data_IF_567088034889
#
_entry.id   IF_567088034889
#
_cell.length_a   1.000
_cell.length_b   1.000
_cell.length_c   1.000
_cell.angle_alpha   90.00
_cell.angle_beta   90.00
_cell.angle_gamma   90.00
#
_symmetry.space_group_name_H-M   'P 1'
#
loop_
_entity.id
_entity.type
_entity.pdbx_description
1 polymer ?
#
# COMPACT_ATOMS: atom_id res chain seq x y z
N UNK A 1 10.50 -3.33 -15.56
CA UNK A 1 9.27 -2.37 -15.59
C UNK A 1 8.13 -3.28 -16.14
N UNK A 2 8.24 -4.29 -16.86
CA UNK A 2 7.67 -5.14 -18.18
C UNK A 2 6.43 -5.56 -16.67
N UNK A 3 7.27 -6.78 -15.76
CA UNK A 3 6.52 -6.91 -15.04
C UNK A 3 5.42 -6.63 -14.02
N UNK A 4 6.04 -5.11 -13.18
CA UNK A 4 4.66 -4.46 -12.62
C UNK A 4 3.52 -4.38 -13.00
N UNK A 5 3.71 -4.05 -14.72
CA UNK A 5 2.79 -3.68 -15.52
C UNK A 5 1.96 -4.68 -15.63
N UNK A 6 2.49 -6.26 -15.77
CA UNK A 6 1.69 -7.26 -15.96
C UNK A 6 0.97 -7.41 -14.76
N UNK A 7 1.62 -7.51 -13.75
CA UNK A 7 1.05 -7.50 -12.43
C UNK A 7 -0.86 -6.92 -12.03
N UNK A 8 -0.09 -5.81 -12.48
CA UNK A 8 -1.29 -4.71 -12.78
C UNK A 8 -2.16 -4.22 -13.47
N UNK A 9 -1.70 -5.25 -14.75
CA UNK A 9 -2.78 -5.30 -15.89
C UNK A 9 -4.60 -5.85 -15.46
N UNK A 10 -4.11 -6.59 -14.05
CA UNK A 10 -5.66 -7.28 -13.47
C UNK A 10 -6.26 -6.69 -13.04
N UNK A 11 -5.94 -5.13 -12.64
CA UNK A 11 -6.99 -4.44 -11.78
C UNK A 11 -7.51 -3.52 -13.18
N UNK A 12 -7.58 -3.58 -14.05
CA UNK A 12 -8.22 -2.93 -15.71
C UNK A 12 -10.15 -2.72 -15.07
N UNK A 13 -10.40 -4.20 -14.16
CA UNK A 13 -11.89 -3.81 -14.27
C UNK A 13 -12.12 -3.58 -13.33
N UNK A 14 -10.93 -3.24 -12.16
CA UNK A 14 -11.51 -2.39 -11.10
C UNK A 14 -11.20 -1.05 -10.77
N UNK A 15 -10.52 -0.67 -11.52
CA UNK A 15 -9.60 0.67 -11.71
C UNK A 15 -9.72 1.59 -13.00
N UNK A 16 -10.15 2.75 -12.81
CA UNK A 16 -9.92 3.79 -14.35
C UNK A 16 -8.34 3.50 -14.75
N UNK A 17 -8.14 3.66 -16.17
CA UNK A 17 -6.83 3.31 -17.04
C UNK A 17 -6.22 4.42 -16.20
N UNK A 18 -6.71 6.02 -16.03
CA UNK A 18 -5.79 6.84 -15.54
C UNK A 18 -5.87 6.61 -13.87
N UNK A 19 -6.73 6.16 -13.02
CA UNK A 19 -5.80 5.61 -11.79
C UNK A 19 -4.80 4.32 -11.98
N UNK A 20 -4.95 3.43 -12.58
CA UNK A 20 -3.89 2.66 -13.02
C UNK A 20 -2.84 2.87 -13.25
N UNK A 21 -2.64 3.94 -13.96
CA UNK A 21 -1.32 4.46 -14.62
C UNK A 21 -0.94 5.29 -13.61
N UNK A 22 -1.90 5.97 -12.66
CA UNK A 22 -0.83 6.61 -11.89
C UNK A 22 -0.43 5.72 -10.55
N UNK A 23 -1.42 4.47 -9.89
CA UNK A 23 -0.99 3.86 -9.03
C UNK A 23 0.31 2.67 -9.87
N UNK A 24 0.67 2.38 -11.02
CA UNK A 24 1.53 2.30 -11.69
C UNK A 24 3.22 3.04 -11.07
N UNK A 25 3.14 4.51 -11.58
CA UNK A 25 3.88 5.26 -11.44
C UNK A 25 4.27 5.64 -9.76
N UNK A 26 3.13 5.48 -8.73
CA UNK A 26 3.75 5.93 -7.73
C UNK A 26 4.16 4.21 -7.18
N UNK A 27 3.99 3.33 -7.63
CA UNK A 27 4.67 1.88 -6.85
C UNK A 27 5.96 1.96 -7.62
N UNK A 28 6.70 2.42 -8.87
CA UNK A 28 7.90 2.62 -9.07
C UNK A 28 8.53 3.57 -9.10
N UNK A 29 7.78 4.66 -8.16
CA UNK A 29 8.56 5.44 -7.14
C UNK A 29 9.06 5.05 -5.87
N UNK A 30 7.87 4.01 -5.30
CA UNK A 30 8.05 3.75 -4.18
C UNK A 30 9.03 2.53 -4.04
N UNK A 31 9.45 1.61 -5.17
CA UNK A 31 10.60 0.88 -5.51
C UNK A 31 12.15 1.50 -5.54
N UNK A 32 12.04 2.71 -6.06
CA UNK A 32 13.10 3.23 -6.82
C UNK A 32 13.76 4.08 -5.75
N UNK A 33 12.93 4.67 -4.98
CA UNK A 33 13.35 5.87 -3.84
C UNK A 33 13.79 5.10 -2.87
N UNK A 34 15.61 6.12 -2.68
CA UNK A 34 15.96 5.61 -1.56
C UNK A 34 15.44 7.00 0.16
N UNK A 35 15.76 6.05 1.44
CA UNK A 35 15.47 7.35 2.08
C UNK A 35 13.69 7.64 2.29
N UNK A 36 13.29 8.61 2.69
CA UNK A 36 12.16 8.99 2.94
C UNK A 36 11.03 9.10 1.85
N UNK A 37 9.93 8.62 1.97
CA UNK A 37 9.24 8.46 0.83
C UNK A 37 8.57 9.22 1.10
N UNK A 38 7.38 10.49 0.64
CA UNK A 38 6.79 11.52 0.74
C UNK A 38 6.38 11.76 -0.70
N UNK A 39 4.97 12.01 -0.75
CA UNK A 39 4.09 12.99 -1.87
C UNK A 39 4.69 13.58 -2.62
N UNK A 40 5.80 14.73 -2.43
CA UNK A 40 6.70 15.33 -2.86
C UNK A 40 7.76 14.49 -3.38
N UNK A 41 8.14 13.79 -2.75
CA UNK A 41 9.16 13.30 -3.37
C UNK A 41 8.87 12.23 -4.37
N UNK A 42 7.74 11.79 -4.15
CA UNK A 42 7.24 10.83 -5.58
C UNK A 42 6.93 11.80 -6.65
N UNK A 43 6.24 12.96 -6.54
CA UNK A 43 6.06 13.55 -7.68
C UNK A 43 7.56 14.44 -8.12
N UNK A 44 8.23 14.67 -7.74
CA UNK A 44 10.11 14.97 -7.81
C UNK A 44 10.53 14.21 -9.08
N UNK A 45 10.49 12.54 -8.30
CA UNK A 45 11.05 11.67 -8.62
C UNK A 45 10.34 11.13 -9.91
N UNK A 46 9.52 11.21 -10.09
CA UNK A 46 8.49 10.44 -11.04
C UNK A 46 8.36 11.51 -12.80
N UNK A 47 8.60 12.75 -12.43
CA UNK A 47 8.41 14.17 -13.98
C UNK A 47 7.63 13.90 -14.02
N UNK A 48 7.30 12.51 -14.82
CA UNK A 48 6.14 11.97 -15.46
C UNK A 48 5.01 11.76 -15.09
N UNK A 49 4.62 11.53 -13.75
CA UNK A 49 3.58 11.30 -12.84
C UNK A 49 2.47 12.25 -12.39
N UNK A 50 2.84 13.16 -12.46
CA UNK A 50 2.36 14.64 -12.13
C UNK A 50 2.77 15.60 -10.97
N UNK A 51 2.05 16.41 -11.03
CA UNK A 51 2.47 17.68 -10.27
C UNK A 51 2.14 16.84 -8.47
N UNK A 52 2.67 17.90 -7.67
CA UNK A 52 2.70 17.01 -6.23
C UNK A 52 0.74 16.87 -5.60
N UNK A 53 -0.33 17.91 -6.48
CA UNK A 53 -1.79 17.92 -6.71
C UNK A 53 -2.01 17.04 -7.16
N UNK A 54 -1.47 15.99 -8.29
CA UNK A 54 -2.08 15.20 -8.85
C UNK A 54 -1.49 13.91 -7.63
N UNK A 55 -0.49 13.56 -7.44
CA UNK A 55 -0.20 12.18 -6.42
C UNK A 55 -1.41 12.56 -5.10
N UNK A 56 -1.28 13.99 -4.50
CA UNK A 56 -2.24 14.60 -3.32
C UNK A 56 -3.71 13.67 -3.77
N UNK A 57 -4.05 14.00 -5.08
CA UNK A 57 -6.03 13.43 -5.40
C UNK A 57 -5.73 11.92 -5.83
N UNK A 58 -4.64 11.65 -6.04
CA UNK A 58 -4.59 9.80 -5.78
C UNK A 58 -4.75 9.46 -4.38
N UNK A 59 -4.12 9.82 -3.44
CA UNK A 59 -4.25 9.43 -2.25
C UNK A 59 -5.64 9.86 -1.18
N UNK A 60 -6.34 10.39 -1.70
CA UNK A 60 -8.05 11.03 -1.64
C UNK A 60 -8.68 10.01 -2.14
N UNK A 61 -8.22 9.38 -3.41
CA UNK A 61 -9.17 8.82 -4.44
C UNK A 61 -9.97 7.56 -3.58
N UNK A 62 -11.25 7.28 -3.28
CA UNK A 62 -11.96 6.31 -2.49
C UNK A 62 -11.31 4.85 -3.75
N UNK A 63 -10.96 4.30 -2.83
CA UNK A 63 -10.00 2.78 -4.06
C UNK A 63 -10.48 1.64 -2.75
N UNK A 64 -11.20 0.95 -3.32
CA UNK A 64 -11.32 -0.49 -2.63
C UNK A 64 -10.12 -1.04 -2.74
N UNK A 65 -9.40 -1.15 -1.61
CA UNK A 65 -7.66 -2.00 -1.34
C UNK A 65 -7.77 -3.20 -1.07
N UNK A 66 -9.01 -3.82 -0.42
CA UNK A 66 -9.13 -5.06 0.09
C UNK A 66 -9.64 -5.85 -1.69
N UNK A 67 -10.41 -5.45 -2.21
CA UNK A 67 -10.85 -6.28 -3.98
C UNK A 67 -9.11 -5.98 -4.41
N UNK A 68 -8.54 -4.87 -4.69
CA UNK A 68 -7.06 -5.07 -5.01
C UNK A 68 -6.55 -6.46 -5.47
N UNK A 69 -6.46 -6.15 -3.61
CA UNK A 69 -5.58 -6.73 -2.84
C UNK A 69 -5.55 -8.67 -3.45
N UNK A 70 -6.94 -8.80 -2.83
CA UNK A 70 -7.63 -9.67 -3.33
C UNK A 70 -7.69 -10.31 -4.68
N UNK A 71 -7.58 -9.15 -5.84
CA UNK A 71 -7.47 -9.75 -6.90
C UNK A 71 -6.13 -10.27 -7.65
N UNK A 72 -4.69 -9.40 -7.06
CA UNK A 72 -3.43 -9.62 -7.61
C UNK A 72 -3.31 -10.98 -6.88
N UNK A 73 -3.81 -11.26 -5.38
CA UNK A 73 -3.57 -12.41 -4.89
C UNK A 73 -3.82 -13.86 -5.80
N UNK A 74 -5.46 -13.74 -6.20
CA UNK A 74 -6.12 -14.68 -6.47
C UNK A 74 -5.09 -14.69 -7.80
N UNK A 75 -4.84 -13.98 -8.38
CA UNK A 75 -4.23 -14.31 -9.95
C UNK A 75 -2.88 -14.96 -10.12
N UNK A 76 -2.11 -14.49 -8.78
CA UNK A 76 -0.99 -14.26 -9.18
C UNK A 76 -0.27 -15.31 -8.02
N UNK A 77 -0.84 -15.24 -7.11
CA UNK A 77 -0.65 -16.20 -6.02
C UNK A 77 -1.13 -17.38 -5.60
N UNK A 78 -2.35 -17.43 -5.58
CA UNK A 78 -3.13 -19.03 -5.33
C UNK A 78 -2.86 -19.99 -6.71
N UNK A 79 -2.40 -20.80 -6.55
CA UNK A 79 -2.77 -21.76 -7.71
C UNK A 79 -3.84 -23.18 -7.59
N UNK A 80 -4.54 -23.48 -8.43
CA UNK A 80 -5.26 -24.14 -8.07
C UNK A 80 -5.19 -25.85 -7.57
N UNK A 81 -5.64 -26.17 -6.40
CA UNK A 81 -5.40 -27.59 -5.77
C UNK A 81 -4.08 -27.30 -4.81
N UNK A 82 -3.76 -26.03 -4.54
CA UNK A 82 -2.32 -25.77 -3.07
C UNK A 82 -3.70 -25.27 -2.28
N UNK A 83 -3.02 -25.90 -0.57
CA UNK A 83 -3.48 -26.11 0.34
C UNK A 83 -2.82 -23.93 0.93
N UNK A 84 -4.19 -23.56 0.99
CA UNK A 84 -3.79 -21.94 1.11
C UNK A 84 -3.20 -21.81 2.58
N UNK A 85 -2.14 -21.73 3.29
CA UNK A 85 -1.73 -20.94 5.05
C UNK A 85 -1.98 -19.86 5.06
N UNK A 86 -2.38 -19.26 6.39
CA UNK A 86 -2.74 -17.75 6.37
C UNK A 86 -1.91 -17.72 7.70
N UNK A 87 -0.86 -17.45 7.39
CA UNK A 87 -0.59 -16.57 8.66
C UNK A 87 -0.46 -15.68 9.52
N UNK A 88 -1.36 -15.05 10.22
CA UNK A 88 -0.96 -13.42 10.42
C UNK A 88 -0.64 -12.79 11.88
N UNK A 89 0.15 -11.54 11.76
CA UNK A 89 0.85 -11.27 12.96
C UNK A 89 0.75 -9.66 13.16
N UNK A 90 0.93 -8.91 14.31
CA UNK A 90 0.48 -7.78 14.50
C UNK A 90 1.56 -7.06 14.94
N UNK A 91 1.41 -5.46 13.60
CA UNK A 91 2.64 -4.67 14.11
C UNK A 91 2.24 -3.78 14.88
N UNK A 92 2.80 -2.85 15.44
CA UNK A 92 2.36 -1.53 15.98
C UNK A 92 3.38 -0.25 15.67
N UNK A 93 2.94 0.47 15.03
CA UNK A 93 3.76 1.76 15.07
C UNK A 93 3.30 2.72 15.69
N UNK A 94 4.59 3.51 15.90
CA UNK A 94 4.26 4.73 16.96
C UNK A 94 3.87 5.82 16.60
N UNK A 95 3.00 6.59 16.55
CA UNK A 95 2.31 8.04 15.18
C UNK A 95 2.50 9.19 16.43
N UNK A 96 2.72 10.15 16.48
CA UNK A 96 3.18 11.58 17.00
C UNK A 96 1.67 12.59 17.25
N UNK A 97 0.87 12.14 15.74
CA UNK A 97 -0.63 12.49 15.52
C UNK A 97 -1.47 12.21 16.21
N UNK A 98 -2.35 13.49 17.06
CA UNK A 98 -3.40 13.23 17.50
C UNK A 98 -4.33 12.90 16.92
N UNK A 99 -5.01 13.19 15.47
CA UNK A 99 -5.97 12.78 14.52
C UNK A 99 -5.54 11.90 13.62
N UNK A 100 -4.92 10.97 13.76
CA UNK A 100 -4.94 9.97 12.91
C UNK A 100 -6.01 8.90 12.99
N UNK A 101 -6.77 8.23 11.97
CA UNK A 101 -7.97 7.27 12.03
C UNK A 101 -7.52 6.00 12.48
N UNK A 102 -7.55 5.58 13.17
CA UNK A 102 -7.43 4.17 14.15
C UNK A 102 -6.44 4.08 15.11
N UNK A 103 -6.09 5.36 15.32
CA UNK A 103 -5.11 5.80 16.52
C UNK A 103 -5.49 5.71 17.99
N UNK A 104 -4.66 4.35 18.47
CA UNK A 104 -5.51 3.94 20.11
C UNK A 104 -4.50 3.40 20.85
N UNK A 105 -4.51 3.07 22.10
CA UNK A 105 -3.33 2.72 23.11
C UNK A 105 -2.88 0.81 22.88
N UNK A 106 -2.01 1.04 22.54
CA UNK A 106 -1.63 -0.94 22.18
C UNK A 106 0.07 -1.28 22.82
N UNK A 107 0.01 -2.06 23.39
CA UNK A 107 0.94 -2.27 23.53
C UNK A 107 2.09 -3.03 22.80
N UNK A 108 2.85 -2.53 23.04
CA UNK A 108 4.72 -2.60 21.61
C UNK A 108 5.43 -3.43 22.99
N UNK A 109 5.84 -4.37 22.19
CA UNK A 109 6.83 -5.67 23.14
C UNK A 109 7.89 -5.08 22.66
N UNK A 110 8.56 -4.51 21.93
CA UNK A 110 9.69 -3.82 21.24
C UNK A 110 10.12 -2.34 22.14
N UNK A 111 9.18 -1.98 23.14
CA UNK A 111 8.88 -0.61 24.11
C UNK A 111 8.77 -1.15 25.50
N UNK A 112 8.14 -2.06 25.40
CA UNK A 112 7.75 -3.25 26.93
C UNK A 112 6.55 -2.52 27.68
N UNK A 113 6.00 -1.38 26.94
CA UNK A 113 4.97 -0.23 27.64
C UNK A 113 3.53 -0.25 26.87
N UNK A 114 2.72 -0.33 26.79
CA UNK A 114 1.39 0.75 25.98
C UNK A 114 1.38 2.10 25.35
N UNK A 115 2.21 2.13 24.36
CA UNK A 115 2.23 3.05 23.31
C UNK A 115 0.86 3.65 22.58
N UNK A 116 0.88 4.70 22.65
CA UNK A 116 -0.28 5.81 21.50
C UNK A 116 0.18 5.59 19.97
N UNK A 117 -0.22 4.35 19.08
CA UNK A 117 0.15 3.98 17.73
C UNK A 117 -0.77 3.40 17.03
N UNK A 118 -1.09 2.93 16.30
CA UNK A 118 -1.37 2.03 15.01
C UNK A 118 -0.76 0.44 15.60
N UNK A 119 -2.24 0.26 15.26
CA UNK A 119 -1.94 -1.40 15.04
C UNK A 119 -1.92 -1.66 13.75
N UNK A 120 -0.97 -2.81 13.04
CA UNK A 120 -1.44 -3.64 11.92
C UNK A 120 -1.42 -4.73 12.11
N UNK A 121 -2.92 -5.84 11.27
CA UNK A 121 -2.29 -7.13 10.90
C UNK A 121 -2.21 -7.28 9.48
N UNK A 122 -0.66 -8.10 9.56
CA UNK A 122 -0.39 -8.96 8.58
C UNK A 122 -0.81 -10.13 8.26
N UNK A 123 -1.28 -10.28 7.22
CA UNK A 123 -2.38 -11.41 6.72
C UNK A 123 -0.84 -12.38 5.51
N UNK A 124 0.25 -13.26 6.07
CA UNK A 124 0.84 -13.50 5.26
C UNK A 124 0.69 -15.20 4.79
N UNK A 125 0.69 -15.35 3.37
CA UNK A 125 0.53 -16.58 2.96
C UNK A 125 1.27 -17.25 2.31
#
# INVERSE_FOLDING_TARGET
MTEIISILSVLHPLLSKTTTKQLTIIIEAIFCMTGRITMLGISRWTRKGGSYRTINRFFKTKIDWMKIFWSIIKTHLIEKDEPIILAGDTTVVTKAGKKTHGLGWFFSSTHNKALHCLSFQLLCH
#
